data_IF_042768363356
#
_entry.id   IF_042768363356
#
_cell.length_a   1.000
_cell.length_b   1.000
_cell.length_c   1.000
_cell.angle_alpha   90.00
_cell.angle_beta   90.00
_cell.angle_gamma   90.00
#
_symmetry.space_group_name_H-M   'P 1'
#
loop_
_entity.id
_entity.type
_entity.pdbx_description
1 polymer ?
#
# COMPACT_ATOMS: atom_id res chain seq x y z
N UNK A 1 -21.93 -20.19 -11.70
CA UNK A 1 -20.69 -20.20 -11.84
C UNK A 1 -20.00 -19.53 -12.73
N UNK A 2 -19.68 -18.22 -12.34
CA UNK A 2 -18.98 -17.43 -13.19
C UNK A 2 -17.21 -17.36 -13.49
N UNK A 3 -16.90 -17.97 -14.53
CA UNK A 3 -15.75 -17.99 -15.01
C UNK A 3 -14.27 -17.22 -14.24
N UNK A 4 -13.69 -17.86 -13.37
CA UNK A 4 -12.22 -17.21 -13.18
C UNK A 4 -11.28 -17.00 -14.64
N UNK A 5 -11.12 -15.70 -15.36
CA UNK A 5 -11.14 -15.40 -16.05
C UNK A 5 -9.09 -14.67 -15.84
N UNK A 6 -7.91 -15.53 -16.17
CA UNK A 6 -6.92 -14.98 -15.97
C UNK A 6 -7.25 -13.66 -16.40
N UNK A 7 -7.04 -12.35 -15.55
CA UNK A 7 -7.46 -11.37 -16.27
C UNK A 7 -6.17 -10.67 -15.92
N UNK A 8 -5.92 -10.02 -16.70
CA UNK A 8 -4.92 -8.90 -17.15
C UNK A 8 -4.59 -8.07 -16.08
N UNK A 9 -3.03 -8.02 -15.81
CA UNK A 9 -2.40 -7.57 -14.94
C UNK A 9 -3.23 -6.00 -14.48
N UNK A 10 -3.84 -5.77 -13.49
CA UNK A 10 -4.54 -4.94 -12.68
C UNK A 10 -4.08 -3.50 -12.61
N UNK A 11 -2.86 -3.81 -12.39
CA UNK A 11 -1.85 -2.70 -12.52
C UNK A 11 -0.60 -2.85 -13.87
N UNK A 12 -0.42 -2.18 -14.34
CA UNK A 12 0.83 -2.09 -15.11
C UNK A 12 1.87 -1.38 -14.46
N UNK A 13 2.81 -2.27 -14.45
CA UNK A 13 4.39 -1.88 -14.00
C UNK A 13 5.41 -2.20 -14.79
N UNK A 14 6.42 -1.85 -14.47
CA UNK A 14 7.75 -2.48 -14.77
C UNK A 14 8.00 -3.77 -14.81
N UNK A 15 8.22 -4.34 -16.04
CA UNK A 15 8.95 -5.75 -15.60
C UNK A 15 9.83 -6.24 -14.96
N UNK A 16 10.40 -5.03 -14.62
CA UNK A 16 11.40 -5.16 -13.46
C UNK A 16 11.54 -4.95 -12.31
N UNK A 17 10.19 -4.77 -12.12
CA UNK A 17 9.25 -4.51 -10.67
C UNK A 17 9.77 -5.54 -9.56
N UNK A 18 10.37 -5.66 -9.05
CA UNK A 18 11.10 -6.49 -8.10
C UNK A 18 10.58 -7.59 -7.09
N UNK A 19 8.95 -6.65 -6.62
CA UNK A 19 8.26 -7.36 -6.13
C UNK A 19 6.87 -7.62 -6.25
N UNK A 20 6.64 -7.75 -7.98
CA UNK A 20 5.83 -7.74 -8.52
C UNK A 20 5.29 -9.63 -8.07
N UNK A 21 4.03 -9.76 -7.54
CA UNK A 21 2.75 -8.85 -7.73
C UNK A 21 2.25 -8.47 -6.87
N UNK A 22 3.18 -7.67 -5.72
CA UNK A 22 3.00 -7.17 -4.72
C UNK A 22 3.39 -5.66 -4.28
N UNK A 23 2.26 -4.62 -3.90
CA UNK A 23 3.14 -3.28 -3.87
C UNK A 23 3.28 -2.95 -2.07
N UNK A 24 4.14 -2.47 -1.91
CA UNK A 24 4.41 -1.61 -0.52
C UNK A 24 4.62 -0.26 -1.00
N UNK A 25 3.82 0.51 0.02
CA UNK A 25 3.30 1.57 0.44
C UNK A 25 3.60 1.64 1.74
N UNK A 26 3.44 3.20 2.31
CA UNK A 26 3.93 3.80 3.62
C UNK A 26 3.15 5.00 3.70
N UNK A 27 1.84 4.84 4.39
CA UNK A 27 1.40 6.20 4.68
C UNK A 27 1.16 7.05 5.91
N UNK A 28 1.43 7.81 6.05
CA UNK A 28 0.94 8.52 7.96
C UNK A 28 -0.17 8.79 8.03
N UNK A 29 -0.27 9.36 9.36
CA UNK A 29 -1.55 9.11 10.26
C UNK A 29 -2.42 10.00 9.27
N UNK A 30 -1.83 10.97 9.10
CA UNK A 30 -2.14 12.20 8.62
C UNK A 30 -3.01 12.32 6.79
N UNK A 31 -2.85 11.10 6.41
CA UNK A 31 -3.28 10.15 4.90
C UNK A 31 -2.19 11.00 3.95
N UNK A 32 -1.07 10.80 4.55
CA UNK A 32 -0.16 11.44 3.35
C UNK A 32 0.94 10.25 2.62
N UNK A 33 1.06 10.29 1.61
CA UNK A 33 1.93 8.98 1.02
C UNK A 33 3.36 9.27 1.16
N UNK A 34 3.79 8.71 2.19
CA UNK A 34 5.36 9.37 2.30
C UNK A 34 6.47 8.67 1.40
N UNK A 35 6.01 6.98 1.54
CA UNK A 35 6.99 6.40 0.35
C UNK A 35 5.82 5.83 -0.46
N UNK A 36 5.83 5.54 -2.23
CA UNK A 36 5.33 4.55 -2.85
C UNK A 36 5.99 3.71 -3.26
N UNK A 37 5.02 2.70 -3.95
CA UNK A 37 5.35 1.12 -4.41
C UNK A 37 6.69 1.06 -5.40
N UNK A 38 7.22 2.65 -6.27
CA UNK A 38 8.80 3.02 -6.64
C UNK A 38 9.86 2.47 -5.56
N UNK A 39 9.42 2.69 -4.42
CA UNK A 39 10.75 3.09 -3.27
C UNK A 39 11.03 2.06 -2.34
N UNK A 40 10.16 0.83 -2.75
CA UNK A 40 10.03 -0.59 -1.66
C UNK A 40 11.07 -0.81 -1.30
N UNK A 41 12.47 -0.57 -1.49
CA UNK A 41 13.77 -0.66 -0.75
C UNK A 41 13.58 0.01 0.41
N UNK A 42 13.31 1.52 0.51
CA UNK A 42 13.27 2.78 1.62
C UNK A 42 11.88 1.52 2.60
N UNK A 43 11.04 1.33 2.04
CA UNK A 43 9.83 0.94 2.61
C UNK A 43 10.43 -0.29 3.59
N UNK A 44 10.91 -1.46 3.33
CA UNK A 44 11.54 -2.81 3.78
C UNK A 44 12.83 -2.12 4.58
N UNK A 45 13.55 -1.69 4.30
CA UNK A 45 14.70 -0.86 5.01
C UNK A 45 14.04 0.00 5.90
N UNK A 46 12.48 0.45 6.54
CA UNK A 46 12.38 1.39 7.46
C UNK A 46 11.45 -0.14 8.57
N UNK A 47 10.69 -1.40 7.57
CA UNK A 47 10.43 -2.22 8.66
C UNK A 47 11.30 -2.85 9.07
N UNK A 48 12.54 -2.82 8.46
CA UNK A 48 13.66 -3.84 9.28
C UNK A 48 14.15 -2.94 9.88
N UNK A 49 14.13 -1.36 10.40
CA UNK A 49 14.74 -0.88 11.65
C UNK A 49 13.39 -0.99 12.28
N UNK A 50 12.40 -0.99 12.34
CA UNK A 50 11.38 -0.50 13.36
C UNK A 50 10.91 -2.05 13.74
N UNK A 51 10.90 -2.98 13.32
CA UNK A 51 10.42 -4.71 13.28
C UNK A 51 11.53 -5.83 14.10
N UNK A 52 13.17 -5.56 13.51
CA UNK A 52 13.99 -5.88 13.85
C UNK A 52 14.42 -5.92 14.75
N UNK A 53 14.50 -5.20 16.10
CA UNK A 53 15.01 -4.77 16.93
C UNK A 53 13.49 -5.94 18.09
N UNK A 54 12.81 -6.18 17.57
CA UNK A 54 11.17 -6.51 18.04
C UNK A 54 10.88 -7.96 18.13
N UNK A 55 11.59 -8.75 19.08
CA UNK A 55 11.12 -10.19 18.83
C UNK A 55 9.62 -9.97 18.78
N UNK A 56 8.90 -9.38 19.55
CA UNK A 56 7.39 -9.73 19.70
C UNK A 56 6.76 -8.05 19.91
N UNK A 57 5.31 -8.34 19.44
CA UNK A 57 4.34 -7.21 19.36
C UNK A 57 4.31 -6.68 20.72
N UNK A 58 4.41 -5.50 20.85
CA UNK A 58 4.19 -4.38 22.11
C UNK A 58 2.79 -4.47 22.83
N UNK A 59 2.95 -5.07 23.73
CA UNK A 59 1.57 -5.17 24.11
C UNK A 59 0.83 -3.60 24.12
N UNK A 60 1.73 -2.36 24.85
CA UNK A 60 0.47 -1.38 25.14
C UNK A 60 0.40 -0.90 23.78
N UNK A 61 1.16 -0.50 23.22
CA UNK A 61 0.45 -0.56 21.69
C UNK A 61 -0.35 -1.25 20.81
N UNK A 62 -0.27 -2.48 21.24
CA UNK A 62 -1.88 -3.30 20.71
C UNK A 62 -3.35 -2.70 21.60
N UNK A 63 -2.89 -2.30 22.78
CA UNK A 63 -4.33 -1.75 23.20
C UNK A 63 -4.29 -0.29 23.13
N UNK A 64 -3.23 0.65 22.60
CA UNK A 64 -3.71 1.47 22.09
C UNK A 64 -4.14 1.86 21.07
N UNK A 65 -3.84 1.05 19.70
CA UNK A 65 -4.53 0.04 18.52
C UNK A 65 -6.07 0.07 19.05
N UNK A 66 -6.48 -0.80 19.73
CA UNK A 66 -7.74 -1.51 20.54
C UNK A 66 -8.42 -0.61 20.63
N UNK A 67 -8.17 0.76 21.99
CA UNK A 67 -8.55 1.56 22.51
C UNK A 67 -9.17 2.80 21.06
N UNK A 68 -8.03 3.36 20.11
CA UNK A 68 -8.65 4.05 19.21
C UNK A 68 -9.19 3.24 18.04
N UNK A 69 -9.32 1.90 17.66
CA UNK A 69 -10.59 1.15 16.60
C UNK A 69 -11.61 0.89 17.69
N UNK A 70 -11.70 0.87 19.06
CA UNK A 70 -12.87 0.23 19.75
C UNK A 70 -13.09 -1.22 19.10
N UNK A 71 -11.97 -1.65 19.78
CA UNK A 71 -11.78 -3.31 19.39
C UNK A 71 -11.87 -3.92 18.31
N UNK A 72 -11.66 -2.65 16.95
CA UNK A 72 -11.51 -3.32 15.44
C UNK A 72 -13.08 -2.62 15.04
N UNK A 73 -13.80 -2.07 15.74
CA UNK A 73 -15.51 -2.33 15.66
C UNK A 73 -15.62 -0.60 14.79
N UNK A 74 -14.29 0.34 14.95
CA UNK A 74 -14.59 1.73 14.32
C UNK A 74 -12.60 1.32 13.59
N UNK A 75 -12.67 0.84 12.26
CA UNK A 75 -11.68 1.29 11.34
C UNK A 75 -11.63 2.45 9.99
N UNK A 76 -12.81 3.05 10.16
CA UNK A 76 -12.77 3.97 8.94
C UNK A 76 -11.80 5.32 8.75
N UNK A 77 -11.04 5.35 9.69
CA UNK A 77 -9.68 6.20 9.73
C UNK A 77 -8.54 5.27 8.70
N UNK A 78 -8.50 4.21 9.45
CA UNK A 78 -7.21 2.96 8.69
C UNK A 78 -8.03 2.66 7.36
N UNK A 79 -9.36 2.95 7.16
CA UNK A 79 -9.69 2.54 6.09
C UNK A 79 -9.49 3.20 4.95
N UNK A 80 -9.64 4.82 5.33
CA UNK A 80 -9.30 5.69 4.30
C UNK A 80 -7.71 5.93 3.94
N UNK A 81 -6.92 5.34 5.18
CA UNK A 81 -5.55 5.54 4.72
C UNK A 81 -5.14 4.54 3.81
N UNK A 82 -5.51 3.46 3.85
CA UNK A 82 -6.33 2.20 2.74
C UNK A 82 -6.17 2.58 1.29
N UNK A 83 -7.19 3.06 1.03
CA UNK A 83 -7.83 4.06 -0.36
C UNK A 83 -7.21 4.77 -0.81
N UNK A 84 -5.98 5.60 0.32
CA UNK A 84 -5.10 6.64 -0.25
C UNK A 84 -3.57 5.89 -0.66
N UNK A 85 -3.41 4.74 -0.31
CA UNK A 85 -2.11 3.55 -0.24
C UNK A 85 -2.93 3.17 -1.92
N UNK A 86 -3.79 2.72 -2.16
CA UNK A 86 -4.13 2.51 -3.50
C UNK A 86 -4.39 3.52 -4.41
N UNK A 87 -4.87 4.59 -4.08
CA UNK A 87 -5.05 5.42 -4.98
C UNK A 87 -3.59 6.07 -5.43
N UNK A 88 -2.56 5.60 -4.49
CA UNK A 88 -1.63 5.63 -5.08
C UNK A 88 -0.74 5.09 -5.92
N UNK A 89 -1.02 4.02 -5.94
CA UNK A 89 -0.75 2.75 -7.02
C UNK A 89 -1.03 3.03 -8.42
N UNK A 90 -2.38 3.47 -8.13
CA UNK A 90 -3.07 3.40 -9.50
C UNK A 90 -2.46 4.23 -10.43
N UNK A 91 -2.40 6.10 -9.63
CA UNK A 91 -1.71 7.30 -10.14
C UNK A 91 -0.65 6.64 -10.63
N UNK A 92 0.25 6.21 -9.84
CA UNK A 92 1.77 5.99 -10.11
C UNK A 92 1.74 5.27 -11.56
N UNK A 93 0.81 4.33 -11.62
CA UNK A 93 0.46 3.30 -12.75
C UNK A 93 0.34 4.21 -13.48
N UNK A 94 -0.93 4.76 -13.97
CA UNK A 94 -1.19 6.18 -14.69
C UNK A 94 0.13 6.95 -15.21
N UNK A 95 0.64 7.62 -14.32
CA UNK A 95 1.61 7.87 -15.19
C UNK A 95 2.98 7.64 -15.60
N UNK A 96 2.94 6.36 -15.17
CA UNK A 96 4.35 5.39 -15.80
C UNK A 96 3.61 4.99 -17.56
N UNK A 97 2.55 4.69 -17.52
CA UNK A 97 1.58 4.43 -18.87
C UNK A 97 1.82 5.84 -19.81
N UNK A 98 1.59 6.74 -19.44
CA UNK A 98 1.53 8.28 -19.90
C UNK A 98 3.06 8.48 -20.37
N UNK A 99 4.15 7.93 -19.70
CA UNK A 99 5.83 8.34 -19.89
C UNK A 99 6.01 7.65 -21.17
N UNK A 100 5.58 6.35 -21.19
CA UNK A 100 5.68 4.70 -21.99
C UNK A 100 4.92 5.68 -23.15
N UNK A 101 4.04 6.71 -23.29
CA UNK A 101 3.46 6.97 -24.85
C UNK A 101 4.52 8.03 -25.40
N UNK A 102 5.72 8.94 -24.74
CA UNK A 102 6.75 9.74 -24.81
C UNK A 102 7.96 9.36 -25.45
N UNK A 103 8.00 7.62 -25.29
CA UNK A 103 9.45 7.19 -25.23
C UNK A 103 9.18 6.43 -27.46
N UNK A 104 10.39 6.67 -27.83
CA UNK A 104 10.55 6.60 -29.39
C UNK A 104 9.84 4.93 -29.73
N UNK A 105 8.72 4.75 -30.13
CA UNK A 105 8.10 3.23 -30.06
C UNK A 105 6.84 3.07 -29.71
N UNK A 106 6.40 3.93 -29.45
CA UNK A 106 4.49 3.98 -29.13
C UNK A 106 3.38 2.77 -29.45
N UNK A 107 2.61 2.55 -28.50
CA UNK A 107 1.67 1.66 -28.04
C UNK A 107 1.53 0.59 -27.37
N UNK A 108 0.78 1.06 -26.59
CA UNK A 108 -0.43 0.16 -26.24
C UNK A 108 -0.87 0.65 -25.31
N UNK A 109 -1.77 1.74 -25.67
CA UNK A 109 -2.85 2.38 -24.48
C UNK A 109 -4.22 0.93 -24.51
N UNK A 110 -4.21 0.47 -23.33
CA UNK A 110 -5.47 -0.09 -22.58
C UNK A 110 -5.72 0.82 -21.58
N UNK A 111 -5.80 1.94 -21.78
CA UNK A 111 -6.58 3.27 -20.51
C UNK A 111 -8.18 2.26 -20.76
N UNK A 112 -8.65 1.37 -19.83
CA UNK A 112 -10.02 0.86 -19.34
C UNK A 112 -10.03 0.45 -18.47
N UNK A 113 -9.44 0.08 -17.47
CA UNK A 113 -9.58 -0.49 -16.04
C UNK A 113 -9.32 0.95 -15.07
N UNK A 114 -10.32 1.82 -14.65
CA UNK A 114 -10.21 2.40 -13.68
C UNK A 114 -9.57 1.64 -12.58
N UNK A 115 -8.42 1.70 -11.92
CA UNK A 115 -8.11 0.76 -10.63
C UNK A 115 -8.51 0.92 -9.64
N UNK A 116 -9.07 0.01 -8.85
CA UNK A 116 -10.15 0.51 -7.92
C UNK A 116 -9.52 -0.45 -6.69
N UNK A 117 -10.07 0.10 -5.28
CA UNK A 117 -9.85 -0.89 -4.23
C UNK A 117 -10.59 -2.59 -3.89
N UNK A 118 -11.15 -2.57 -5.02
CA UNK A 118 -11.62 -3.92 -5.24
C UNK A 118 -10.71 -4.84 -6.10
N UNK A 119 -9.43 -4.48 -7.15
CA UNK A 119 -8.65 -4.96 -8.05
C UNK A 119 -7.57 -5.41 -6.80
N UNK A 120 -7.67 -5.03 -5.52
CA UNK A 120 -5.81 -5.14 -4.51
C UNK A 120 -6.88 -5.90 -3.12
N UNK A 121 -5.89 -6.79 -2.67
CA UNK A 121 -6.66 -7.59 -1.27
C UNK A 121 -5.06 -7.06 -0.40
N UNK A 122 -5.20 -6.70 0.70
CA UNK A 122 -4.10 -6.54 1.72
C UNK A 122 -3.79 -7.66 2.09
N UNK A 123 -2.16 -8.04 1.63
CA UNK A 123 -1.97 -8.92 2.38
C UNK A 123 -1.25 -9.19 3.63
N UNK A 124 -0.83 -8.13 4.11
CA UNK A 124 -0.05 -7.62 5.81
C UNK A 124 -0.32 -6.24 5.89
N UNK A 125 -0.21 -5.84 7.43
CA UNK A 125 -0.04 -4.19 7.31
C UNK A 125 0.97 -4.06 8.74
N UNK A 126 1.59 -3.39 8.52
CA UNK A 126 2.44 -2.69 10.32
C UNK A 126 2.14 -1.39 10.31
N UNK A 127 1.91 -1.37 11.51
CA UNK A 127 1.18 0.18 12.57
C UNK A 127 2.69 0.48 13.21
N UNK A 128 2.69 1.67 12.92
CA UNK A 128 3.81 2.43 13.55
C UNK A 128 2.95 3.50 14.68
N UNK A 129 3.50 3.52 16.02
CA UNK A 129 2.64 4.01 16.70
C UNK A 129 3.76 4.44 17.56
N UNK A 130 3.40 5.67 18.02
CA UNK A 130 4.88 6.61 19.34
C UNK A 130 3.73 5.80 20.65
N UNK A 131 5.16 5.07 21.19
CA UNK A 131 4.82 4.54 22.97
C UNK A 131 4.91 5.49 24.05
N UNK A 132 5.22 7.06 23.48
CA UNK A 132 4.78 7.72 24.15
C UNK A 132 3.22 8.22 24.40
N UNK A 133 2.42 8.13 23.34
CA UNK A 133 1.26 7.94 23.59
C UNK A 133 0.10 7.18 24.39
N UNK A 134 1.18 5.37 24.47
CA UNK A 134 0.97 4.66 24.81
C UNK A 134 1.21 4.60 26.45
N UNK A 135 1.72 5.59 26.73
CA UNK A 135 2.00 5.58 28.50
C UNK A 135 1.14 6.71 28.91
N UNK A 136 0.53 7.04 28.22
CA UNK A 136 -0.01 8.71 28.80
C UNK A 136 -1.24 8.48 29.49
#
# INVERSE_FOLDING_TARGET
MKNIREGKEAVQVDDNYPLSPYFLVYVSDEAVVELNFTQSKKVLDLIKRHAFIHSEVETDCVELINTKTKNGRNLEHYQHLLAVAVDSIAGKSEEKGVESLFAKGGTVLTATSSQGIEDFAVVSYLMLVDTEEACA
#
